data_IF_533169965147
#
_entry.id   IF_533169965147
#
_cell.length_a   1.000
_cell.length_b   1.000
_cell.length_c   1.000
_cell.angle_alpha   90.00
_cell.angle_beta   90.00
_cell.angle_gamma   90.00
#
_symmetry.space_group_name_H-M   'P 1'
#
loop_
_entity.id
_entity.type
_entity.pdbx_description
1 polymer ?
#
# COMPACT_ATOMS: atom_id res chain seq x y z
N UNK A 1 -41.88 1.93 36.74
CA UNK A 1 -40.55 2.16 36.05
C UNK A 1 -40.87 0.99 35.10
N UNK A 2 -41.54 1.36 34.23
CA UNK A 2 -41.94 0.57 32.79
C UNK A 2 -43.21 1.20 32.17
N UNK A 3 -42.24 1.85 31.12
CA UNK A 3 -43.04 2.57 30.03
C UNK A 3 -41.92 3.61 29.13
N UNK A 4 -41.00 2.19 28.52
CA UNK A 4 -40.13 3.22 27.72
C UNK A 4 -39.18 2.27 26.86
N UNK A 5 -39.97 1.16 26.39
CA UNK A 5 -39.51 0.02 26.05
C UNK A 5 -40.43 -0.67 24.08
N UNK A 6 -41.53 0.36 24.03
CA UNK A 6 -42.84 -0.07 23.03
C UNK A 6 -42.30 0.95 21.84
N UNK A 7 -41.81 1.84 21.46
CA UNK A 7 -41.76 2.45 20.32
C UNK A 7 -41.15 2.21 19.28
N UNK A 8 -39.84 1.33 19.33
CA UNK A 8 -38.81 1.42 18.30
C UNK A 8 -38.60 0.49 17.31
N UNK A 9 -40.16 -0.66 17.31
CA UNK A 9 -40.40 -1.41 16.76
C UNK A 9 -41.10 -1.44 15.11
N UNK A 10 -42.08 -0.15 15.44
CA UNK A 10 -42.81 0.11 14.21
C UNK A 10 -42.25 1.10 12.92
N UNK A 11 -41.05 1.30 12.71
CA UNK A 11 -40.81 2.08 12.08
C UNK A 11 -39.60 0.94 10.96
N UNK A 12 -39.37 -0.31 10.90
CA UNK A 12 -38.77 -0.94 9.84
C UNK A 12 -39.65 -1.50 9.25
N UNK A 13 -40.89 -1.18 8.78
CA UNK A 13 -41.46 -2.38 8.29
C UNK A 13 -42.27 -1.27 7.05
N UNK A 14 -42.27 -0.10 6.68
CA UNK A 14 -42.42 0.28 5.70
C UNK A 14 -41.57 0.95 4.83
N UNK A 15 -40.60 0.51 4.88
CA UNK A 15 -39.31 0.89 3.13
C UNK A 15 -39.06 -0.29 2.59
N UNK A 16 -39.56 -1.70 2.38
CA UNK A 16 -39.80 -2.58 1.62
C UNK A 16 -40.79 -3.03 0.92
N UNK A 17 -41.63 -1.89 0.79
CA UNK A 17 -43.39 -2.09 -0.53
C UNK A 17 -43.26 -0.99 -1.65
N UNK A 18 -42.04 -0.68 -1.91
CA UNK A 18 -41.97 0.15 -3.73
C UNK A 18 -40.96 0.25 -4.24
N UNK A 19 -40.69 -1.33 -4.58
CA UNK A 19 -40.19 -1.75 -5.82
C UNK A 19 -40.68 -2.97 -6.85
N UNK A 20 -41.85 -3.10 -7.37
CA UNK A 20 -42.30 -3.89 -8.05
C UNK A 20 -43.37 -3.22 -8.84
N UNK A 21 -43.13 -2.59 -10.42
CA UNK A 21 -44.16 -2.41 -11.35
C UNK A 21 -44.05 -1.55 -12.52
N UNK A 22 -42.94 -2.11 -13.24
CA UNK A 22 -43.22 -1.55 -14.53
C UNK A 22 -42.32 -2.16 -15.64
N UNK A 23 -42.67 -3.10 -16.73
CA UNK A 23 -42.33 -3.19 -17.80
C UNK A 23 -43.30 -3.24 -18.53
N UNK A 24 -43.56 -2.77 -20.28
CA UNK A 24 -44.10 -3.28 -21.51
C UNK A 24 -43.15 -2.98 -22.40
N UNK A 25 -42.78 -4.65 -22.99
CA UNK A 25 -43.27 -4.77 -24.56
C UNK A 25 -42.05 -4.20 -24.95
N UNK A 26 -40.84 -5.39 -25.23
CA UNK A 26 -39.83 -5.28 -26.69
C UNK A 26 -40.58 -6.57 -27.39
N UNK A 27 -41.07 -6.14 -28.34
CA UNK A 27 -41.40 -6.64 -29.96
C UNK A 27 -40.77 -7.18 -30.20
N UNK A 28 -40.40 -9.00 -30.90
CA UNK A 28 -39.69 -9.37 -32.27
C UNK A 28 -38.80 -8.72 -33.03
N UNK A 29 -38.05 -8.42 -33.41
CA UNK A 29 -36.87 -8.28 -34.41
C UNK A 29 -36.03 -9.12 -34.33
N UNK A 30 -35.86 -10.98 -34.33
CA UNK A 30 -35.41 -11.69 -34.63
C UNK A 30 -35.51 -13.27 -35.68
N UNK A 31 -36.25 -12.30 -37.36
CA UNK A 31 -36.31 -13.66 -38.16
C UNK A 31 -36.03 -12.52 -39.38
N UNK A 32 -35.23 -11.99 -39.49
CA UNK A 32 -35.13 -12.11 -41.35
C UNK A 32 -33.29 -12.21 -41.30
N UNK A 33 -32.80 -12.98 -41.46
CA UNK A 33 -31.19 -12.90 -42.11
C UNK A 33 -31.03 -14.62 -42.39
N UNK A 34 -31.23 -15.85 -42.63
CA UNK A 34 -30.87 -16.91 -43.07
C UNK A 34 -31.99 -16.95 -44.17
N UNK A 35 -31.44 -16.52 -45.46
CA UNK A 35 -32.24 -17.04 -46.88
C UNK A 35 -31.37 -16.24 -48.09
N UNK A 36 -30.07 -16.10 -48.45
CA UNK A 36 -29.19 -15.66 -49.24
C UNK A 36 -28.29 -16.35 -49.37
N UNK A 37 -27.72 -17.94 -48.83
CA UNK A 37 -26.92 -18.38 -48.97
C UNK A 37 -27.02 -19.65 -50.16
N UNK A 38 -28.11 -19.73 -50.45
CA UNK A 38 -28.78 -21.05 -51.48
C UNK A 38 -28.76 -20.86 -52.93
N UNK A 39 -28.40 -19.48 -53.34
CA UNK A 39 -28.60 -19.25 -54.97
C UNK A 39 -27.35 -19.02 -55.98
N UNK A 40 -26.19 -19.66 -55.17
CA UNK A 40 -24.92 -19.47 -56.15
C UNK A 40 -24.72 -20.96 -56.73
N UNK A 41 -25.32 -21.99 -56.74
CA UNK A 41 -24.95 -23.46 -56.61
C UNK A 41 -25.70 -23.93 -57.52
N UNK A 42 -26.55 -23.21 -58.41
CA UNK A 42 -27.01 -23.71 -59.45
C UNK A 42 -27.65 -23.31 -61.24
N UNK A 43 -25.88 -22.97 -61.65
CA UNK A 43 -25.70 -22.83 -63.25
C UNK A 43 -24.74 -22.63 -63.39
N UNK A 44 -23.95 -24.18 -63.61
CA UNK A 44 -23.07 -24.52 -64.39
C UNK A 44 -23.60 -26.30 -64.74
N UNK A 45 -24.87 -26.14 -65.87
CA UNK A 45 -25.15 -27.44 -66.40
C UNK A 45 -25.34 -27.46 -67.38
N UNK A 46 -24.87 -27.99 -68.49
CA UNK A 46 -25.36 -28.07 -69.95
C UNK A 46 -24.65 -27.15 -70.99
N UNK A 47 -23.33 -27.98 -71.54
CA UNK A 47 -23.80 -27.67 -73.45
C UNK A 47 -23.24 -28.70 -73.68
N UNK A 48 -22.82 -29.72 -74.42
CA UNK A 48 -21.94 -30.34 -75.76
C UNK A 48 -22.79 -30.55 -76.51
N UNK A 49 -22.28 -30.85 -77.51
CA UNK A 49 -21.05 -30.95 -78.24
C UNK A 49 -20.93 -30.69 -79.79
N UNK A 50 -19.60 -30.66 -79.96
CA UNK A 50 -19.48 -31.46 -81.45
C UNK A 50 -17.96 -30.96 -82.92
N UNK A 51 -17.91 -31.92 -82.77
CA UNK A 51 -16.78 -31.85 -83.93
C UNK A 51 -15.23 -31.52 -84.30
N UNK A 52 -14.28 -32.90 -84.79
CA UNK A 52 -13.35 -32.57 -85.13
C UNK A 52 -13.11 -32.25 -86.86
N UNK A 53 -11.91 -31.73 -87.12
CA UNK A 53 -10.75 -32.61 -87.58
C UNK A 53 -9.07 -32.39 -87.38
N UNK A 54 -8.59 -33.11 -87.00
CA UNK A 54 -7.32 -33.95 -87.61
C UNK A 54 -6.57 -32.64 -88.67
N UNK A 55 -5.29 -32.38 -88.30
CA UNK A 55 -4.03 -32.07 -88.73
C UNK A 55 -2.63 -31.96 -88.13
N UNK A 56 -1.94 -33.23 -88.55
CA UNK A 56 -0.75 -33.92 -88.01
C UNK A 56 0.05 -32.62 -88.33
N UNK A 57 0.86 -32.01 -88.03
CA UNK A 57 2.52 -31.73 -88.75
C UNK A 57 3.55 -32.23 -87.44
N UNK A 58 4.65 -32.77 -87.70
CA UNK A 58 5.89 -32.73 -86.62
C UNK A 58 6.75 -32.05 -86.96
N UNK A 59 6.67 -31.55 -85.54
CA UNK A 59 8.15 -30.53 -85.51
C UNK A 59 9.14 -31.27 -84.22
N UNK A 60 10.12 -31.71 -84.13
CA UNK A 60 11.04 -31.92 -83.30
C UNK A 60 11.31 -31.02 -82.06
N UNK A 61 11.20 -31.13 -80.65
CA UNK A 61 11.58 -30.03 -79.71
C UNK A 61 12.87 -29.89 -79.54
N UNK A 62 13.89 -29.13 -79.94
CA UNK A 62 15.16 -29.09 -78.95
C UNK A 62 15.75 -27.84 -77.99
N UNK A 63 14.90 -27.90 -77.28
CA UNK A 63 14.82 -26.25 -76.56
C UNK A 63 14.52 -26.70 -74.72
N UNK A 64 14.58 -27.89 -74.27
CA UNK A 64 13.76 -28.40 -73.07
C UNK A 64 14.71 -28.51 -71.68
N UNK A 65 15.79 -28.39 -71.94
CA UNK A 65 17.15 -28.43 -70.44
C UNK A 65 17.36 -27.04 -69.92
N UNK A 66 17.22 -25.87 -70.36
CA UNK A 66 17.21 -24.87 -69.55
C UNK A 66 16.42 -24.37 -68.52
N UNK A 67 14.92 -24.80 -69.16
CA UNK A 67 14.30 -24.36 -68.23
C UNK A 67 13.90 -25.17 -66.57
N UNK A 68 14.12 -26.44 -66.87
CA UNK A 68 14.30 -27.67 -65.66
C UNK A 68 14.97 -26.99 -64.40
N UNK A 69 16.65 -26.62 -64.94
CA UNK A 69 16.96 -25.80 -64.10
C UNK A 69 17.21 -24.40 -63.41
N UNK A 70 15.75 -23.44 -63.83
CA UNK A 70 15.63 -22.43 -63.69
C UNK A 70 14.41 -22.80 -62.85
N UNK A 71 13.20 -24.02 -62.67
CA UNK A 71 12.31 -24.22 -62.49
C UNK A 71 13.03 -24.76 -60.80
N UNK A 72 14.26 -25.36 -61.03
CA UNK A 72 14.19 -26.15 -59.97
C UNK A 72 15.38 -24.97 -59.15
N UNK A 73 15.85 -24.36 -59.49
CA UNK A 73 16.82 -23.01 -58.75
C UNK A 73 15.62 -22.00 -58.05
N UNK A 74 14.67 -21.89 -58.72
CA UNK A 74 13.60 -21.41 -58.34
C UNK A 74 12.24 -21.42 -57.23
N UNK A 75 12.30 -23.02 -56.94
CA UNK A 75 11.77 -23.91 -56.35
C UNK A 75 12.78 -24.25 -54.53
N UNK A 76 14.12 -24.41 -55.14
CA UNK A 76 15.42 -24.13 -54.29
C UNK A 76 15.31 -22.62 -53.52
N UNK A 77 15.49 -22.07 -54.48
CA UNK A 77 15.15 -20.36 -53.80
C UNK A 77 13.87 -20.05 -52.73
N UNK A 78 12.85 -20.18 -52.93
CA UNK A 78 11.25 -20.44 -52.31
C UNK A 78 11.38 -21.36 -51.19
N UNK A 79 12.15 -22.65 -51.12
CA UNK A 79 12.35 -23.22 -49.98
C UNK A 79 13.93 -22.18 -48.70
N UNK A 80 14.74 -21.78 -49.57
CA UNK A 80 15.62 -21.10 -48.55
C UNK A 80 15.03 -20.23 -48.18
N UNK A 81 13.78 -19.21 -48.76
CA UNK A 81 13.27 -18.48 -48.49
C UNK A 81 12.12 -18.64 -47.50
N UNK A 82 11.60 -19.78 -47.35
CA UNK A 82 11.21 -20.00 -46.29
C UNK A 82 11.36 -20.46 -45.27
N UNK A 83 12.19 -21.18 -45.52
CA UNK A 83 13.66 -21.57 -43.96
C UNK A 83 13.92 -20.24 -43.75
N UNK A 84 14.36 -18.76 -44.16
CA UNK A 84 14.69 -18.20 -43.67
C UNK A 84 14.08 -17.08 -42.83
N UNK A 85 12.32 -16.96 -43.21
CA UNK A 85 11.45 -16.69 -42.65
C UNK A 85 11.01 -17.35 -41.81
N UNK A 86 10.75 -18.85 -41.60
CA UNK A 86 10.80 -19.58 -40.71
C UNK A 86 11.92 -19.29 -39.32
N UNK A 87 13.17 -19.18 -40.04
CA UNK A 87 14.09 -19.09 -38.75
C UNK A 87 14.13 -17.46 -38.19
N UNK A 88 13.73 -16.70 -38.67
CA UNK A 88 13.42 -15.54 -38.25
C UNK A 88 12.17 -15.20 -37.59
N UNK A 89 11.32 -15.97 -37.46
CA UNK A 89 9.50 -15.73 -36.72
C UNK A 89 10.14 -16.65 -35.55
N UNK A 90 11.03 -17.82 -35.41
CA UNK A 90 11.59 -18.65 -34.52
C UNK A 90 12.23 -17.63 -33.56
N UNK A 91 12.83 -16.71 -34.18
CA UNK A 91 13.71 -15.54 -33.44
C UNK A 91 13.13 -14.80 -32.82
N UNK A 92 11.94 -14.28 -33.74
CA UNK A 92 11.09 -13.15 -33.06
C UNK A 92 10.40 -13.97 -32.02
N UNK A 93 9.81 -14.72 -32.14
CA UNK A 93 9.34 -15.89 -31.05
C UNK A 93 9.70 -15.90 -29.58
N UNK A 94 10.96 -16.29 -29.92
CA UNK A 94 11.82 -16.56 -28.62
C UNK A 94 12.27 -14.96 -27.89
N UNK A 95 12.57 -14.32 -28.95
CA UNK A 95 12.50 -12.39 -28.33
C UNK A 95 11.56 -12.22 -27.55
N UNK A 96 10.02 -12.22 -28.05
CA UNK A 96 9.36 -12.08 -27.07
C UNK A 96 8.87 -12.68 -26.52
N UNK A 97 9.36 -14.20 -25.99
CA UNK A 97 9.01 -14.84 -25.04
C UNK A 97 10.24 -14.24 -23.87
N UNK A 98 11.34 -14.18 -24.69
CA UNK A 98 11.77 -13.75 -23.44
C UNK A 98 12.14 -12.07 -22.81
N UNK A 99 11.16 -10.95 -23.50
CA UNK A 99 10.88 -9.93 -23.17
C UNK A 99 9.53 -10.18 -22.28
N UNK A 100 8.33 -11.27 -22.52
CA UNK A 100 7.81 -11.19 -21.81
C UNK A 100 7.47 -12.15 -20.67
N UNK A 101 9.27 -12.79 -20.45
CA UNK A 101 9.56 -13.53 -19.48
C UNK A 101 10.65 -12.97 -18.15
N UNK A 102 10.75 -11.76 -18.46
CA UNK A 102 11.99 -10.99 -17.96
C UNK A 102 11.38 -10.25 -16.74
N UNK A 103 11.55 -11.04 -15.57
CA UNK A 103 11.52 -10.50 -14.53
C UNK A 103 9.57 -10.38 -14.16
N UNK A 104 9.63 -10.23 -12.73
CA UNK A 104 8.11 -10.53 -12.12
C UNK A 104 7.94 -8.94 -11.85
N UNK A 105 6.75 -8.93 -12.62
CA UNK A 105 6.20 -7.68 -12.38
C UNK A 105 4.52 -7.60 -12.45
N UNK A 106 3.83 -6.61 -11.82
CA UNK A 106 2.29 -6.58 -11.59
C UNK A 106 2.07 -5.04 -12.22
N UNK A 107 0.89 -5.41 -12.46
CA UNK A 107 -0.31 -3.92 -12.70
C UNK A 107 -0.66 -3.31 -11.51
N UNK A 108 -0.53 -4.10 -10.70
CA UNK A 108 -1.16 -3.67 -9.00
C UNK A 108 -0.03 -3.59 -7.97
N UNK A 109 -0.10 -2.23 -8.41
CA UNK A 109 0.68 -1.05 -7.30
C UNK A 109 0.36 -0.62 -6.96
N UNK A 110 0.63 0.47 -5.57
CA UNK A 110 -0.45 1.48 -4.76
C UNK A 110 0.49 2.05 -4.41
N UNK A 111 0.70 3.09 -4.45
CA UNK A 111 1.09 4.20 -3.85
C UNK A 111 0.74 4.19 -2.43
N UNK A 112 1.32 4.57 -0.88
CA UNK A 112 1.30 4.35 0.27
C UNK A 112 1.96 5.49 0.99
N UNK A 113 1.32 5.63 2.27
CA UNK A 113 1.88 6.89 3.27
C UNK A 113 1.60 6.24 4.50
N UNK A 114 2.26 7.04 5.28
CA UNK A 114 1.85 6.88 6.65
C UNK A 114 1.00 7.81 7.06
N UNK A 115 -0.09 8.18 7.85
CA UNK A 115 -1.25 9.67 8.02
C UNK A 115 -0.47 9.22 9.65
N UNK A 116 -0.07 10.63 9.73
CA UNK A 116 0.08 10.83 11.32
C UNK A 116 -1.34 11.49 12.14
N UNK A 117 -2.39 10.86 12.71
CA UNK A 117 -3.29 11.66 13.84
C UNK A 117 -2.83 12.07 14.98
N UNK A 118 -2.87 13.71 14.62
CA UNK A 118 -2.55 14.18 15.65
C UNK A 118 -4.00 14.83 17.00
N UNK A 119 -4.42 14.30 17.73
CA UNK A 119 -4.90 13.87 19.00
C UNK A 119 -3.93 14.85 19.99
N UNK A 120 -5.24 15.70 20.77
CA UNK A 120 -4.78 16.44 21.91
C UNK A 120 -4.48 15.33 23.21
N UNK A 121 -3.68 16.11 24.12
CA UNK A 121 -3.45 15.44 25.65
C UNK A 121 -4.06 15.94 26.56
N UNK A 122 -5.39 17.10 26.30
CA UNK A 122 -5.75 17.56 27.33
C UNK A 122 -7.34 18.12 26.26
N UNK A 123 -8.15 18.07 27.33
CA UNK A 123 -9.24 18.79 26.93
C UNK A 123 -9.17 20.05 26.83
N UNK A 124 -10.05 20.45 26.00
CA UNK A 124 -10.77 22.23 26.15
C UNK A 124 -11.00 22.69 24.38
N UNK A 125 -11.69 24.28 24.38
CA UNK A 125 -12.29 25.09 23.53
C UNK A 125 -11.21 25.09 22.42
N UNK A 126 -10.64 25.05 21.29
CA UNK A 126 -9.75 25.83 20.69
C UNK A 126 -10.21 26.68 20.52
N UNK A 127 -9.11 27.70 21.11
CA UNK A 127 -9.04 29.21 21.15
C UNK A 127 -8.39 29.97 19.34
N UNK A 128 -7.07 29.05 18.81
CA UNK A 128 -7.13 29.36 17.60
C UNK A 128 -6.67 28.66 16.42
N UNK A 129 -6.96 28.36 15.42
CA UNK A 129 -6.21 27.56 14.23
C UNK A 129 -5.19 28.25 13.97
N UNK A 130 -3.93 27.68 13.73
CA UNK A 130 -2.73 28.24 12.92
C UNK A 130 -2.68 27.77 11.24
N UNK A 131 -3.12 26.77 11.45
CA UNK A 131 -3.53 25.62 9.56
C UNK A 131 -4.46 25.59 9.22
N UNK A 132 -4.53 25.75 7.62
CA UNK A 132 -5.87 25.63 6.38
C UNK A 132 -4.89 24.09 5.80
N UNK A 133 -6.39 23.69 5.45
CA UNK A 133 -6.53 22.16 4.71
C UNK A 133 -5.38 22.36 3.62
N UNK A 134 -4.77 21.54 3.32
CA UNK A 134 -3.70 21.53 1.78
C UNK A 134 -2.34 21.64 2.50
N UNK A 135 -2.38 22.35 3.72
CA UNK A 135 -0.90 23.20 4.05
C UNK A 135 -0.20 22.36 4.26
N UNK A 136 1.17 22.59 4.13
CA UNK A 136 2.48 21.69 4.21
C UNK A 136 2.82 22.46 5.62
N UNK A 137 3.49 21.56 6.67
CA UNK A 137 3.54 21.64 8.02
C UNK A 137 5.17 21.19 7.76
N UNK A 138 5.80 21.48 8.80
CA UNK A 138 7.13 20.94 9.58
C UNK A 138 6.91 19.85 10.97
N UNK A 139 7.45 19.52 11.27
CA UNK A 139 7.52 18.84 12.57
C UNK A 139 7.60 19.69 13.24
N UNK A 140 6.80 20.09 14.65
CA UNK A 140 6.83 21.07 15.78
C UNK A 140 6.10 22.34 15.39
N UNK A 141 5.45 22.33 14.11
CA UNK A 141 4.72 23.89 14.07
C UNK A 141 3.26 23.19 14.66
N UNK A 142 3.01 24.96 15.16
CA UNK A 142 1.77 24.97 15.91
C UNK A 142 1.02 24.66 15.19
N UNK A 143 -0.56 23.58 15.28
CA UNK A 143 -1.22 23.45 14.34
C UNK A 143 -2.67 24.23 15.34
N UNK A 144 -2.75 23.91 16.11
CA UNK A 144 -4.03 24.98 17.11
C UNK A 144 -3.45 25.09 18.53
N UNK A 145 -4.16 26.24 19.37
CA UNK A 145 -4.26 26.24 20.32
C UNK A 145 -5.27 26.18 21.22
N UNK A 146 -5.38 25.27 22.28
CA UNK A 146 -6.26 24.78 23.08
C UNK A 146 -6.56 26.13 24.39
N UNK A 147 -7.61 26.76 24.75
CA UNK A 147 -7.47 27.76 25.60
C UNK A 147 -7.04 27.40 26.87
N UNK A 148 -5.91 28.49 26.86
CA UNK A 148 -5.02 27.69 28.16
C UNK A 148 -5.27 28.76 29.56
N UNK A 149 -6.25 29.65 29.45
CA UNK A 149 -7.10 30.31 30.67
C UNK A 149 -7.07 29.35 31.84
N UNK A 150 -7.95 28.27 31.59
CA UNK A 150 -8.15 27.45 33.13
C UNK A 150 -6.03 26.88 33.21
N UNK A 151 -5.92 25.86 32.62
CA UNK A 151 -4.43 25.47 32.71
C UNK A 151 -3.15 26.70 33.14
N UNK A 152 -3.47 27.91 32.70
CA UNK A 152 -2.93 28.96 33.18
C UNK A 152 -2.82 29.21 34.70
N UNK A 153 -4.15 29.39 35.47
CA UNK A 153 -4.67 29.60 36.29
C UNK A 153 -4.18 28.33 37.37
N UNK A 154 -4.25 27.26 37.06
CA UNK A 154 -4.54 26.11 37.28
C UNK A 154 -2.60 26.13 37.74
N UNK A 155 -1.73 26.15 37.00
CA UNK A 155 0.05 26.56 37.64
C UNK A 155 0.24 27.58 38.02
N UNK A 156 -0.46 28.54 38.22
CA UNK A 156 -0.33 29.98 38.98
C UNK A 156 -0.74 29.32 40.12
N UNK A 157 -1.57 28.28 40.71
CA UNK A 157 -2.35 27.90 42.05
C UNK A 157 -1.43 27.00 42.58
N UNK A 158 -0.60 25.99 41.68
CA UNK A 158 0.09 24.91 42.15
C UNK A 158 1.55 26.07 42.42
N UNK A 159 2.21 26.82 41.48
CA UNK A 159 3.23 27.71 42.27
C UNK A 159 3.24 28.13 43.34
N UNK A 160 1.98 28.51 44.01
CA UNK A 160 1.97 29.58 45.30
C UNK A 160 1.41 28.70 46.22
N UNK A 161 1.35 27.15 46.21
CA UNK A 161 1.02 26.21 47.01
C UNK A 161 2.68 25.65 47.42
N UNK A 162 3.19 25.34 46.16
CA UNK A 162 4.88 25.17 46.58
C UNK A 162 5.75 26.23 46.97
N UNK A 163 5.36 27.61 47.21
CA UNK A 163 5.63 29.00 48.10
C UNK A 163 5.49 28.59 49.41
N UNK A 164 4.32 28.36 49.69
CA UNK A 164 3.49 28.23 51.05
C UNK A 164 4.36 27.07 51.38
N UNK A 165 4.50 25.98 50.67
CA UNK A 165 4.96 24.74 51.79
C UNK A 165 6.88 24.83 51.57
N UNK A 166 7.03 25.61 51.19
CA UNK A 166 8.48 26.00 50.85
C UNK A 166 9.04 26.94 52.34
N UNK A 167 7.97 27.59 52.33
CA UNK A 167 7.81 28.64 53.76
C UNK A 167 7.86 28.14 54.26
N UNK A 168 6.40 27.06 55.01
CA UNK A 168 6.50 25.93 56.32
C UNK A 168 7.99 25.28 56.71
N UNK A 169 8.53 24.32 55.41
CA UNK A 169 9.86 24.09 55.54
C UNK A 169 10.91 24.84 55.91
N UNK A 170 11.10 25.90 55.83
CA UNK A 170 12.12 26.93 56.27
C UNK A 170 11.60 26.99 58.01
N UNK A 171 10.41 27.18 58.38
CA UNK A 171 9.97 27.42 59.56
C UNK A 171 10.33 25.66 60.24
N UNK A 172 10.33 24.98 59.77
CA UNK A 172 10.06 23.48 60.45
C UNK A 172 11.89 23.34 60.84
N UNK A 173 12.87 23.72 60.11
CA UNK A 173 13.84 23.50 59.70
C UNK A 173 14.58 24.20 60.48
N UNK A 174 14.14 25.17 61.04
CA UNK A 174 14.75 26.73 61.96
C UNK A 174 13.94 26.30 63.23
N UNK A 175 12.89 25.17 63.13
CA UNK A 175 12.56 25.14 64.84
C UNK A 175 13.06 23.66 65.24
N UNK A 176 13.89 22.74 64.18
CA UNK A 176 14.74 21.62 64.13
C UNK A 176 15.75 22.15 64.66
N UNK A 177 16.36 23.37 63.91
CA UNK A 177 18.10 23.47 63.87
C UNK A 177 17.77 24.19 65.84
N UNK A 178 17.15 25.10 66.00
CA UNK A 178 16.96 25.42 67.09
C UNK A 178 16.53 24.77 68.63
N UNK A 179 16.03 23.35 68.43
CA UNK A 179 16.38 22.40 69.71
C UNK A 179 17.46 21.47 69.40
N UNK A 180 17.98 21.23 68.24
CA UNK A 180 19.12 20.42 68.52
C UNK A 180 20.33 21.20 68.91
N UNK A 181 19.78 22.47 68.99
CA UNK A 181 21.33 23.27 69.49
C UNK A 181 21.15 23.21 71.16
N UNK A 182 20.38 22.91 71.69
CA UNK A 182 19.44 22.87 73.04
C UNK A 182 20.48 21.60 73.74
N UNK A 183 20.45 22.02 75.02
CA UNK A 183 21.29 20.67 75.70
C UNK A 183 20.08 19.97 76.33
N UNK A 184 20.34 18.36 76.55
CA UNK A 184 19.60 17.62 77.11
C UNK A 184 18.95 17.65 78.48
N UNK A 185 19.30 18.45 78.85
CA UNK A 185 18.49 19.57 80.35
C UNK A 185 17.51 19.84 79.62
N UNK A 186 17.44 20.69 78.82
CA UNK A 186 16.66 21.75 78.32
C UNK A 186 15.32 21.27 76.56
N UNK A 187 16.00 20.06 76.03
CA UNK A 187 14.67 19.69 75.54
C UNK A 187 15.34 18.00 75.47
N UNK A 188 14.70 16.92 75.52
CA UNK A 188 14.61 15.71 75.68
C UNK A 188 15.07 15.44 74.40
N UNK A 189 15.68 14.03 74.00
CA UNK A 189 15.53 13.15 73.31
C UNK A 189 14.49 13.27 72.07
N UNK A 190 13.10 12.79 72.45
CA UNK A 190 12.46 12.43 71.85
C UNK A 190 11.32 13.87 71.22
N UNK A 191 11.68 14.83 71.65
CA UNK A 191 11.30 16.39 71.27
C UNK A 191 12.21 16.74 70.19
N UNK A 192 13.43 16.18 70.18
CA UNK A 192 14.43 16.94 69.32
C UNK A 192 13.75 16.08 68.05
N UNK A 193 13.64 15.04 68.23
CA UNK A 193 13.52 13.61 66.94
C UNK A 193 12.09 14.19 66.41
N UNK A 194 11.13 14.48 67.32
CA UNK A 194 9.28 15.14 66.66
C UNK A 194 10.03 16.30 65.63
N UNK A 195 10.67 17.17 66.31
CA UNK A 195 11.13 18.57 65.44
C UNK A 195 11.37 18.28 64.11
N UNK A 196 12.56 17.15 64.20
CA UNK A 196 13.57 16.45 63.29
C UNK A 196 12.32 16.16 62.13
N UNK A 197 11.64 15.08 62.78
CA UNK A 197 10.32 14.13 62.03
C UNK A 197 9.65 15.22 60.94
N UNK A 198 8.77 16.46 61.94
CA UNK A 198 8.38 17.84 61.28
C UNK A 198 9.21 18.37 60.06
N UNK A 199 10.27 18.28 60.39
CA UNK A 199 11.18 18.89 58.98
C UNK A 199 11.16 18.34 57.71
N UNK A 200 11.49 16.65 58.19
CA UNK A 200 11.54 15.84 56.85
C UNK A 200 10.07 15.88 56.48
N UNK A 201 9.08 15.76 57.27
CA UNK A 201 7.88 15.83 56.65
C UNK A 201 7.62 16.84 55.42
N UNK A 202 7.63 18.16 56.09
CA UNK A 202 7.75 19.43 55.38
C UNK A 202 8.36 19.54 54.17
N UNK A 203 9.67 18.77 54.38
CA UNK A 203 10.80 18.69 53.00
C UNK A 203 9.90 17.63 51.69
N UNK A 204 9.14 16.53 52.44
CA UNK A 204 8.50 15.82 51.67
C UNK A 204 7.47 16.31 50.90
N UNK A 205 6.84 17.54 51.97
CA UNK A 205 5.44 18.10 50.97
C UNK A 205 5.49 19.19 50.37
N UNK A 206 7.08 19.58 50.32
CA UNK A 206 7.78 20.74 49.32
C UNK A 206 8.02 20.25 47.74
N UNK A 207 8.57 18.93 47.99
CA UNK A 207 8.75 17.76 46.80
C UNK A 207 7.85 17.54 46.45
N UNK A 208 6.75 17.06 46.68
CA UNK A 208 5.29 16.58 46.01
C UNK A 208 4.60 17.87 45.77
N UNK A 209 4.55 19.23 46.11
CA UNK A 209 4.37 20.53 45.83
C UNK A 209 4.74 20.94 44.66
N UNK A 210 6.41 20.43 44.36
CA UNK A 210 6.99 20.78 43.27
C UNK A 210 6.78 19.62 41.74
N UNK A 211 6.23 18.44 42.35
CA UNK A 211 5.79 17.69 40.96
C UNK A 211 4.41 17.91 40.73
N UNK A 212 3.51 19.08 41.53
CA UNK A 212 2.35 19.22 40.99
C UNK A 212 2.96 20.66 40.20
N UNK A 213 3.58 21.28 40.71
CA UNK A 213 3.78 22.76 39.80
C UNK A 213 4.21 21.97 38.15
N UNK A 214 5.28 20.76 37.88
CA UNK A 214 5.65 20.41 36.72
C UNK A 214 4.80 19.49 36.01
N UNK A 215 3.44 19.08 37.17
CA UNK A 215 2.17 18.72 36.54
C UNK A 215 1.47 19.30 35.69
N UNK A 216 1.54 20.63 36.53
CA UNK A 216 0.34 21.98 35.91
C UNK A 216 1.16 22.75 34.61
N UNK A 217 2.05 23.20 34.82
CA UNK A 217 3.67 23.17 33.55
C UNK A 217 3.40 22.11 32.19
N UNK A 218 3.54 20.80 32.60
CA UNK A 218 3.11 20.05 31.63
C UNK A 218 1.67 20.13 30.96
N UNK A 219 0.68 20.52 31.08
CA UNK A 219 -0.70 20.57 31.12
C UNK A 219 -0.61 21.72 30.23
N UNK A 220 0.00 23.09 30.67
CA UNK A 220 0.11 24.12 29.82
C UNK A 220 0.49 23.77 28.77
N UNK A 221 2.17 23.21 29.06
CA UNK A 221 2.29 22.85 27.36
C UNK A 221 1.50 22.21 26.47
N UNK A 222 1.04 21.63 26.54
CA UNK A 222 -0.19 20.62 26.39
C UNK A 222 -1.40 21.87 25.12
N UNK A 223 -1.52 22.60 25.66
CA UNK A 223 -2.30 23.90 25.33
C UNK A 223 -1.78 23.96 23.84
N UNK A 224 -0.45 24.00 23.53
CA UNK A 224 -0.04 24.11 22.57
C UNK A 224 0.29 23.08 21.52
N UNK A 225 -0.94 22.35 20.72
CA UNK A 225 -0.77 21.31 19.88
C UNK A 225 0.15 21.24 18.46
N UNK A 226 1.28 20.35 18.50
CA UNK A 226 2.29 20.59 17.22
C UNK A 226 2.17 19.16 16.45
N UNK A 227 2.84 19.62 14.97
CA UNK A 227 3.15 18.91 14.27
C UNK A 227 3.94 17.63 14.75
N UNK A 228 3.49 16.24 14.88
CA UNK A 228 4.55 15.56 14.85
C UNK A 228 5.77 14.88 14.01
N UNK A 229 5.13 15.52 12.66
CA UNK A 229 5.80 14.64 11.34
C UNK A 229 6.21 16.03 10.20
N UNK A 230 6.59 15.99 9.66
CA UNK A 230 6.61 16.68 8.33
C UNK A 230 5.77 16.34 7.38
N UNK A 231 4.54 17.37 6.95
CA UNK A 231 4.26 16.63 5.70
C UNK A 231 3.03 18.00 5.90
N UNK A 232 1.79 17.08 4.89
CA UNK A 232 0.37 17.90 4.32
C UNK A 232 -0.90 17.67 5.23
N UNK A 233 -1.30 18.89 5.53
CA UNK A 233 -2.69 18.86 6.42
C UNK A 233 -3.88 18.08 5.35
N UNK A 234 -4.61 16.85 6.01
CA UNK A 234 -5.29 16.89 5.15
C UNK A 234 -7.01 16.65 5.61
N UNK A 235 -8.02 16.77 4.94
CA UNK A 235 -9.66 16.46 5.61
C UNK A 235 -9.47 17.32 7.23
N UNK A 236 -8.97 18.63 6.94
CA UNK A 236 -9.05 19.53 7.84
C UNK A 236 -10.54 19.99 8.48
N UNK A 237 -11.41 19.69 9.38
CA UNK A 237 -12.92 19.69 10.07
C UNK A 237 -12.54 20.40 11.09
N UNK A 238 -11.70 20.71 11.56
CA UNK A 238 -11.77 21.44 12.99
C UNK A 238 -11.66 23.06 13.13
N UNK A 239 -12.40 23.76 13.60
CA UNK A 239 -12.73 25.00 13.32
C UNK A 239 -12.46 25.92 14.76
N UNK A 240 -12.20 27.34 14.59
CA UNK A 240 -11.97 27.87 16.30
C UNK A 240 -13.35 27.79 17.20
N UNK A 241 -13.04 27.41 18.21
CA UNK A 241 -15.03 27.23 19.02
C UNK A 241 -15.05 26.08 19.15
N UNK A 242 -14.75 24.64 18.35
CA UNK A 242 -14.57 23.47 18.65
C UNK A 242 -14.39 22.84 19.98
N UNK A 243 -14.61 22.05 20.65
CA UNK A 243 -14.28 21.20 21.91
C UNK A 243 -13.37 20.32 21.52
N UNK A 244 -11.87 20.22 21.80
CA UNK A 244 -11.22 19.11 21.32
C UNK A 244 -11.01 17.99 22.89
N UNK A 245 -11.59 16.83 22.62
CA UNK A 245 -11.39 15.92 23.58
C UNK A 245 -9.97 15.42 23.25
N UNK A 246 -9.33 15.02 24.86
CA UNK A 246 -8.42 14.11 25.02
C UNK A 246 -8.32 12.66 24.07
N UNK A 247 -7.31 12.35 23.65
CA UNK A 247 -7.46 11.07 22.63
C UNK A 247 -7.83 11.28 21.43
N UNK A 248 -8.69 12.14 21.13
CA UNK A 248 -9.83 12.05 19.44
C UNK A 248 -8.57 12.53 18.79
N UNK A 249 -8.96 11.86 17.60
CA UNK A 249 -8.01 12.33 16.52
C UNK A 249 -8.64 14.17 16.27
N UNK A 250 -7.89 15.20 15.74
CA UNK A 250 -8.55 16.20 15.19
C UNK A 250 -7.94 16.68 14.15
N UNK A 251 -6.98 16.60 13.43
CA UNK A 251 -5.99 16.87 12.57
C UNK A 251 -5.30 15.53 12.06
N UNK A 252 -5.34 15.42 10.41
CA UNK A 252 -4.79 14.25 9.76
C UNK A 252 -3.29 15.09 9.09
N UNK A 253 -2.12 14.13 9.29
CA UNK A 253 -1.02 14.76 8.80
C UNK A 253 -0.77 13.67 7.44
N UNK A 254 -0.77 14.10 6.49
CA UNK A 254 0.10 12.72 5.35
C UNK A 254 1.39 13.14 5.12
N UNK A 255 2.49 12.02 6.10
CA UNK A 255 3.85 11.97 6.42
C UNK A 255 4.44 12.33 5.10
N UNK A 256 5.23 13.24 4.68
CA UNK A 256 6.20 13.28 3.53
C UNK A 256 7.26 12.55 3.20
N UNK A 257 7.36 12.16 4.77
CA UNK A 257 8.74 11.59 4.53
C UNK A 257 8.65 9.62 4.48
N UNK A 258 7.60 9.14 4.39
CA UNK A 258 7.05 7.83 4.89
C UNK A 258 6.28 7.06 3.59
N UNK A 259 6.67 8.03 2.05
CA UNK A 259 6.12 7.39 1.13
C UNK A 259 6.56 6.12 0.04
N UNK A 260 5.69 4.91 0.05
CA UNK A 260 6.14 3.70 -0.33
C UNK A 260 5.41 3.11 -1.46
N UNK A 261 5.88 2.04 -2.38
CA UNK A 261 4.84 1.69 -3.18
C UNK A 261 4.80 0.30 -2.70
N UNK A 262 3.25 -0.24 -2.76
CA UNK A 262 2.67 -1.88 -2.55
C UNK A 262 2.44 -2.52 -4.18
N UNK A 263 3.39 -3.95 -4.51
CA UNK A 263 3.20 -4.03 -5.16
C UNK A 263 2.56 -5.26 -4.85
N UNK A 264 1.26 -5.78 -5.40
CA UNK A 264 0.83 -7.04 -5.20
C UNK A 264 0.74 -7.69 -6.21
N UNK A 265 2.26 -8.88 -5.99
CA UNK A 265 2.68 -9.84 -6.80
C UNK A 265 1.53 -11.42 -6.86
N UNK A 266 1.47 -12.11 -7.83
CA UNK A 266 1.25 -13.52 -7.97
C UNK A 266 1.87 -14.04 -6.54
N UNK A 267 1.73 -15.38 -6.13
CA UNK A 267 2.03 -16.05 -5.04
C UNK A 267 3.23 -17.25 -5.89
N UNK A 268 2.67 -17.64 -7.36
CA UNK A 268 3.60 -18.27 -8.37
C UNK A 268 4.83 -17.03 -8.49
N UNK A 269 4.57 -16.13 -8.47
CA UNK A 269 5.99 -14.67 -8.94
C UNK A 269 7.15 -14.52 -7.45
N UNK A 270 6.70 -15.27 -6.65
CA UNK A 270 7.34 -14.78 -5.22
C UNK A 270 8.80 -15.56 -5.10
N UNK A 271 8.38 -16.80 -5.71
CA UNK A 271 9.77 -17.22 -5.72
C UNK A 271 11.31 -16.68 -6.66
N UNK A 272 10.99 -15.54 -7.42
CA UNK A 272 12.08 -14.58 -7.80
C UNK A 272 12.41 -13.55 -7.73
N UNK A 273 11.57 -13.06 -6.23
CA UNK A 273 11.81 -11.85 -5.28
C UNK A 273 12.85 -11.99 -4.73
N UNK A 274 13.57 -11.19 -4.46
CA UNK A 274 14.39 -10.97 -3.23
C UNK A 274 14.70 -9.52 -2.97
N UNK A 275 14.57 -9.71 -1.29
CA UNK A 275 15.17 -8.48 -0.39
C UNK A 275 15.93 -7.68 -0.96
N UNK A 276 15.99 -6.49 -1.46
CA UNK A 276 17.40 -5.64 -1.83
C UNK A 276 17.23 -5.41 -3.36
N UNK A 277 16.22 -6.49 -4.17
CA UNK A 277 15.93 -6.02 -5.85
C UNK A 277 15.58 -4.88 -5.80
N UNK A 278 16.38 -4.35 -7.40
CA UNK A 278 15.68 -3.28 -7.93
C UNK A 278 14.32 -2.92 -8.50
N UNK A 279 13.43 -2.11 -8.03
CA UNK A 279 12.30 -1.93 -8.28
C UNK A 279 12.08 -0.92 -9.76
N UNK A 280 11.01 -0.80 -9.91
CA UNK A 280 10.88 0.36 -10.88
C UNK A 280 8.93 0.62 -10.99
N UNK A 281 8.81 1.22 -10.09
CA UNK A 281 7.19 1.48 -10.14
C UNK A 281 6.36 2.76 -11.43
N UNK A 282 5.96 2.18 -12.48
CA UNK A 282 5.56 3.77 -13.17
C UNK A 282 4.36 3.79 -13.01
N UNK A 283 3.71 5.05 -12.50
CA UNK A 283 2.66 5.47 -12.22
C UNK A 283 1.91 5.55 -13.33
N UNK A 284 0.02 5.53 -13.20
CA UNK A 284 -0.42 5.54 -14.11
C UNK A 284 -0.77 6.97 -14.65
N UNK A 285 -0.58 7.22 -15.69
CA UNK A 285 -0.53 8.66 -16.61
C UNK A 285 0.72 9.43 -16.27
N UNK A 286 1.62 8.68 -15.47
CA UNK A 286 3.25 9.38 -15.96
C UNK A 286 3.97 8.39 -16.28
N UNK A 287 5.23 9.36 -17.20
CA UNK A 287 6.09 8.41 -18.34
C UNK A 287 7.12 7.94 -17.74
N UNK A 288 7.99 8.57 -16.95
CA UNK A 288 9.39 8.31 -15.87
C UNK A 288 8.79 7.60 -14.37
N UNK A 289 9.48 6.07 -14.51
CA UNK A 289 9.22 5.51 -13.43
C UNK A 289 9.92 5.90 -12.16
N UNK A 290 9.74 5.73 -11.02
CA UNK A 290 9.79 5.90 -9.53
C UNK A 290 10.99 4.93 -9.73
N UNK A 291 12.02 5.05 -9.11
CA UNK A 291 13.34 4.17 -8.75
C UNK A 291 13.03 3.95 -7.08
N UNK A 292 13.21 2.32 -6.97
CA UNK A 292 13.19 1.48 -5.43
C UNK A 292 13.59 0.11 -5.73
N UNK A 293 13.77 0.18 -4.33
CA UNK A 293 13.90 -1.77 -4.10
C UNK A 293 13.14 -2.12 -3.10
N UNK A 294 12.94 -3.74 -3.46
CA UNK A 294 12.36 -4.57 -2.34
C UNK A 294 12.61 -3.93 -0.73
N UNK A 295 12.02 -3.46 -0.03
CA UNK A 295 12.21 -3.58 1.09
C UNK A 295 11.86 -4.91 2.09
N UNK A 296 10.56 -5.15 1.65
CA UNK A 296 9.84 -6.16 2.69
C UNK A 296 8.60 -7.01 1.66
N UNK A 297 8.57 -8.42 2.20
CA UNK A 297 7.81 -9.24 1.68
C UNK A 297 6.98 -9.56 2.62
N UNK A 298 5.42 -9.50 2.19
CA UNK A 298 4.47 -9.47 3.78
C UNK A 298 4.50 -11.00 3.67
N UNK A 299 4.57 -11.34 5.23
CA UNK A 299 4.08 -12.93 5.03
C UNK A 299 2.80 -13.67 5.53
N UNK A 300 1.95 -12.98 5.81
CA UNK A 300 0.57 -13.18 6.04
C UNK A 300 0.14 -12.21 5.72
N UNK A 301 -1.24 -13.27 4.86
CA UNK A 301 -2.46 -12.42 3.65
C UNK A 301 -3.64 -13.35 4.60
N UNK A 302 -4.42 -12.39 4.75
CA UNK A 302 -5.99 -12.91 5.34
C UNK A 302 -6.97 -13.38 4.43
N UNK A 303 -7.14 -14.73 4.39
CA UNK A 303 -7.78 -15.37 3.86
C UNK A 303 -9.04 -15.55 4.65
N UNK A 304 -10.41 -15.75 3.64
CA UNK A 304 -11.68 -15.55 4.16
C UNK A 304 -11.66 -17.09 4.91
N UNK A 305 -11.17 -18.12 4.77
CA UNK A 305 -11.31 -19.04 5.19
C UNK A 305 -10.30 -19.53 6.50
N UNK A 306 -9.44 -18.48 7.18
CA UNK A 306 -8.70 -18.13 8.11
C UNK A 306 -9.58 -17.72 9.32
N UNK A 307 -10.63 -17.22 8.85
CA UNK A 307 -11.70 -16.36 9.89
C UNK A 307 -11.85 -17.83 11.11
N UNK A 308 -11.92 -17.53 12.35
CA UNK A 308 -11.92 -18.71 12.92
C UNK A 308 -13.53 -17.94 13.62
N UNK A 309 -14.74 -19.71 13.36
CA UNK A 309 -15.56 -19.22 13.41
C UNK A 309 -16.18 -18.22 14.83
N UNK A 310 -17.92 -18.38 15.75
CA UNK A 310 -17.81 -18.10 16.68
C UNK A 310 -17.49 -19.26 17.37
N UNK A 311 -17.99 -19.82 16.83
CA UNK A 311 -17.93 -21.43 17.75
C UNK A 311 -16.37 -21.94 17.90
N UNK A 312 -15.28 -21.47 17.32
CA UNK A 312 -13.84 -21.63 17.17
C UNK A 312 -13.52 -22.54 16.41
N UNK A 313 -14.24 -23.29 15.31
CA UNK A 313 -13.96 -24.13 14.81
C UNK A 313 -13.85 -23.18 13.07
N UNK A 314 -12.49 -23.75 12.74
CA UNK A 314 -12.03 -23.74 11.52
C UNK A 314 -13.21 -23.23 10.47
N UNK A 315 -13.76 -21.67 9.78
CA UNK A 315 -14.71 -21.82 8.60
C UNK A 315 -13.92 -22.06 7.30
N UNK A 316 -14.64 -22.64 6.70
CA UNK A 316 -14.22 -23.51 5.28
C UNK A 316 -15.33 -23.21 4.29
N UNK A 317 -14.93 -22.14 3.34
CA UNK A 317 -15.62 -22.06 2.16
C UNK A 317 -15.33 -23.21 1.23
N UNK A 318 -16.62 -24.24 0.28
CA UNK A 318 -16.16 -24.86 -0.31
C UNK A 318 -16.14 -24.27 -1.52
N UNK A 319 -14.55 -24.37 -2.20
CA UNK A 319 -14.34 -23.96 -3.86
C UNK A 319 -14.82 -24.60 -4.64
N UNK A 320 -15.93 -24.20 -5.38
CA UNK A 320 -16.30 -24.56 -6.59
C UNK A 320 -15.72 -24.36 -8.05
N UNK A 321 -14.46 -23.69 -7.96
CA UNK A 321 -13.70 -22.87 -8.92
C UNK A 321 -13.07 -24.17 -9.36
N UNK A 322 -12.88 -24.79 -10.99
CA UNK A 322 -11.81 -25.89 -10.90
C UNK A 322 -11.02 -24.97 -11.60
N UNK A 323 -10.81 -23.78 -11.74
CA UNK A 323 -9.49 -22.74 -11.75
C UNK A 323 -9.15 -22.11 -10.83
N UNK A 324 -7.98 -22.43 -9.37
CA UNK A 324 -7.39 -21.55 -8.63
C UNK A 324 -6.94 -20.14 -9.47
N UNK A 325 -7.35 -19.39 -8.57
CA UNK A 325 -6.68 -17.67 -8.99
C UNK A 325 -5.76 -18.02 -7.86
N UNK A 326 -4.27 -17.45 -7.94
CA UNK A 326 -3.37 -17.37 -7.68
C UNK A 326 -3.74 -16.58 -6.35
N UNK A 327 -3.17 -16.33 -5.32
CA UNK A 327 -3.29 -15.40 -4.10
C UNK A 327 -2.36 -14.21 -4.59
N UNK A 328 -2.45 -13.11 -4.08
CA UNK A 328 -1.80 -11.68 -4.33
C UNK A 328 -1.41 -11.53 -2.59
N UNK A 329 0.28 -11.50 -3.12
CA UNK A 329 1.09 -10.90 -1.95
C UNK A 329 1.87 -9.70 -1.97
N UNK A 330 1.29 -8.48 -0.97
CA UNK A 330 1.95 -7.22 -1.04
C UNK A 330 3.19 -7.12 -0.80
N UNK A 331 4.55 -6.67 -1.96
CA UNK A 331 5.48 -6.61 -1.66
C UNK A 331 5.94 -4.77 -1.24
N UNK A 332 6.62 -4.73 -0.50
CA UNK A 332 6.79 -3.17 0.30
C UNK A 332 8.13 -3.15 -0.72
N UNK A 333 8.06 -1.54 -1.61
CA UNK A 333 8.96 -1.30 -2.41
C UNK A 333 9.39 0.25 -1.72
N UNK A 334 10.17 -0.06 -1.16
CA UNK A 334 11.35 1.91 -0.79
C UNK A 334 11.65 2.66 -1.81
N UNK A 335 11.11 3.80 -1.98
CA UNK A 335 11.32 4.57 -2.92
C UNK A 335 12.62 5.11 -2.88
N UNK A 336 13.47 5.30 -3.68
CA UNK A 336 15.32 5.78 -3.64
C UNK A 336 15.26 6.95 -4.06
N UNK A 337 14.23 7.18 -5.18
CA UNK A 337 14.15 8.38 -6.28
C UNK A 337 13.17 8.32 -7.02
N UNK A 338 12.62 9.51 -6.70
CA UNK A 338 11.40 10.22 -7.69
C UNK A 338 11.95 11.15 -9.17
N UNK A 339 11.52 10.94 -9.63
CA UNK A 339 11.77 12.02 -10.96
C UNK A 339 10.98 13.30 -10.75
N UNK A 340 11.56 14.23 -11.35
CA UNK A 340 11.38 15.49 -10.86
C UNK A 340 9.68 15.51 -12.05
N UNK A 341 8.65 15.88 -11.77
CA UNK A 341 6.96 16.37 -12.17
C UNK A 341 6.60 15.03 -11.95
N UNK A 342 6.99 14.39 -11.64
CA UNK A 342 5.85 13.14 -10.45
C UNK A 342 5.12 13.30 -9.33
N UNK A 343 4.30 13.96 -9.06
CA UNK A 343 3.47 14.12 -7.32
C UNK A 343 3.35 12.84 -6.82
N UNK A 344 3.77 12.45 -5.51
CA UNK A 344 3.62 11.53 -4.48
C UNK A 344 2.20 11.39 -3.84
N UNK A 345 0.94 10.90 -3.88
CA UNK A 345 -0.13 11.23 -3.98
C UNK A 345 -0.36 9.84 -3.57
N UNK A 346 -0.80 9.26 -2.11
CA UNK A 346 -1.19 8.08 -1.50
C UNK A 346 -2.81 7.76 -2.43
N UNK A 347 -2.90 6.46 -3.06
CA UNK A 347 -3.68 5.65 -3.64
C UNK A 347 -3.67 5.67 -4.70
N UNK A 348 -2.77 6.28 -5.97
CA UNK A 348 -1.93 5.93 -6.91
C UNK A 348 -2.08 4.83 -7.39
N UNK A 349 -2.34 4.19 -8.48
CA UNK A 349 -1.80 2.98 -9.06
C UNK A 349 -0.54 3.12 -9.64
N UNK A 350 0.64 1.96 -9.96
CA UNK A 350 1.54 2.16 -10.23
C UNK A 350 1.31 0.31 -10.85
N UNK A 351 2.29 0.46 -11.85
CA UNK A 351 3.00 -0.71 -12.63
C UNK A 351 4.28 -1.21 -12.36
N UNK A 352 4.04 -2.23 -11.35
CA UNK A 352 5.92 -2.22 -10.91
C UNK A 352 6.32 -3.52 -11.59
N UNK A 353 7.41 -3.31 -11.95
CA UNK A 353 8.94 -4.39 -12.57
C UNK A 353 9.78 -4.16 -11.70
N UNK A 354 10.19 -5.89 -11.42
CA UNK A 354 11.23 -5.71 -10.36
C UNK A 354 12.34 -6.51 -11.41
N UNK A 355 13.48 -5.87 -11.36
CA UNK A 355 14.90 -6.15 -11.72
C UNK A 355 15.69 -6.89 -11.00
N UNK A 356 16.36 -7.72 -11.37
CA UNK A 356 17.29 -8.15 -10.69
C UNK A 356 18.80 -7.81 -11.13
N UNK A 357 18.80 -7.92 -9.67
CA UNK A 357 20.30 -6.99 -9.67
C UNK A 357 21.33 -7.24 -10.17
N UNK A 358 21.37 -8.49 -10.70
CA UNK A 358 22.27 -9.01 -11.96
C UNK A 358 22.66 -8.48 -13.38
N UNK A 359 21.89 -7.30 -13.92
CA UNK A 359 22.02 -6.60 -15.21
C UNK A 359 22.91 -5.63 -15.06
N UNK A 360 24.32 -5.62 -14.20
CA UNK A 360 25.46 -5.13 -14.03
C UNK A 360 26.63 -6.01 -14.81
N UNK A 361 26.26 -6.66 -15.46
CA UNK A 361 27.37 -7.93 -15.95
C UNK A 361 27.09 -7.63 -17.56
N UNK A 362 28.11 -7.55 -18.08
CA UNK A 362 28.64 -7.08 -19.39
C UNK A 362 28.10 -8.68 -19.61
N UNK A 363 27.69 -9.29 -20.07
CA UNK A 363 27.75 -10.94 -20.22
C UNK A 363 27.74 -10.46 -22.14
N UNK A 364 27.97 -10.93 -23.14
CA UNK A 364 27.32 -11.20 -24.47
C UNK A 364 26.29 -12.00 -24.67
N UNK A 365 25.09 -11.63 -25.38
CA UNK A 365 24.28 -11.77 -25.99
C UNK A 365 23.66 -13.30 -25.69
N UNK A 366 24.39 -13.82 -26.48
CA UNK A 366 25.38 -15.78 -26.92
C UNK A 366 25.30 -16.04 -24.75
N UNK A 367 25.98 -15.51 -24.00
CA UNK A 367 25.76 -16.42 -22.32
C UNK A 367 24.66 -15.99 -22.06
N UNK A 368 23.61 -15.21 -22.09
CA UNK A 368 22.65 -15.02 -21.79
C UNK A 368 21.36 -16.17 -21.98
N UNK A 369 21.38 -15.61 -23.57
CA UNK A 369 20.35 -17.22 -24.60
C UNK A 369 21.03 -18.82 -23.55
N UNK A 370 22.62 -19.08 -23.65
CA UNK A 370 23.02 -20.22 -23.06
C UNK A 370 22.25 -20.40 -22.03
N UNK A 371 22.71 -19.73 -20.87
CA UNK A 371 22.09 -19.84 -19.57
C UNK A 371 20.70 -19.64 -19.06
N UNK A 372 20.37 -19.06 -20.46
CA UNK A 372 18.59 -19.36 -20.12
C UNK A 372 18.22 -20.37 -20.78
N UNK A 373 18.45 -20.44 -21.82
CA UNK A 373 18.32 -22.50 -22.24
C UNK A 373 18.85 -23.38 -21.57
N UNK A 374 19.38 -23.22 -20.50
CA UNK A 374 19.49 -24.68 -19.71
C UNK A 374 18.78 -24.12 -18.01
N UNK A 375 18.79 -22.93 -18.00
CA UNK A 375 17.02 -23.08 -16.82
C UNK A 375 15.86 -23.14 -17.64
N UNK A 376 15.54 -22.64 -18.69
CA UNK A 376 14.43 -23.07 -18.90
C UNK A 376 13.71 -24.39 -19.50
N UNK A 377 15.11 -25.48 -19.80
CA UNK A 377 14.93 -26.92 -20.13
C UNK A 377 14.76 -27.63 -18.95
N UNK A 378 15.65 -27.12 -17.68
CA UNK A 378 15.56 -27.56 -16.51
C UNK A 378 13.92 -27.07 -15.46
N UNK A 379 13.48 -25.76 -16.08
CA UNK A 379 12.51 -25.30 -15.36
C UNK A 379 11.10 -26.01 -16.08
N UNK A 380 10.82 -26.94 -17.30
CA UNK A 380 9.96 -27.48 -18.09
C UNK A 380 9.63 -28.96 -16.82
N UNK A 381 10.94 -29.35 -16.60
CA UNK A 381 10.79 -30.96 -15.57
C UNK A 381 10.61 -30.58 -14.17
N UNK A 382 10.91 -29.52 -13.72
CA UNK A 382 11.19 -29.44 -12.24
C UNK A 382 10.27 -27.88 -12.21
N UNK A 383 9.43 -27.86 -10.81
CA UNK A 383 9.01 -26.58 -10.62
C UNK A 383 9.82 -25.24 -10.64
N UNK A 384 9.79 -24.24 -10.77
CA UNK A 384 10.33 -23.03 -10.67
C UNK A 384 11.29 -23.17 -9.18
N UNK A 385 12.95 -23.46 -9.42
CA UNK A 385 13.65 -23.30 -8.32
C UNK A 385 13.56 -22.03 -7.52
N UNK A 386 13.30 -21.74 -6.06
CA UNK A 386 12.99 -20.42 -5.40
C UNK A 386 14.38 -20.41 -5.19
N UNK A 387 14.93 -18.93 -5.50
CA UNK A 387 16.09 -18.43 -5.37
C UNK A 387 16.50 -18.57 -3.56
N UNK A 388 17.25 -19.58 -3.25
CA UNK A 388 17.70 -19.83 -1.73
C UNK A 388 18.18 -18.64 -1.63
N UNK A 389 17.62 -18.05 -0.26
CA UNK A 389 17.76 -16.77 0.39
C UNK A 389 17.15 -15.52 0.06
N UNK A 390 16.59 -15.71 -0.39
CA UNK A 390 16.01 -14.33 -1.19
C UNK A 390 14.94 -13.48 0.29
N UNK A 391 14.09 -14.28 0.66
CA UNK A 391 13.00 -14.11 2.15
C UNK A 391 13.93 -14.18 2.86
N UNK A 392 14.29 -13.82 4.00
CA UNK A 392 15.39 -14.68 5.23
C UNK A 392 14.19 -14.74 6.03
N UNK A 393 13.89 -16.26 6.37
CA UNK A 393 13.68 -16.83 7.15
C UNK A 393 13.57 -16.34 8.79
N UNK A 394 12.69 -15.79 9.60
CA UNK A 394 12.54 -15.44 11.14
C UNK A 394 13.47 -16.04 11.82
N UNK A 395 14.83 -16.19 12.18
CA UNK A 395 15.04 -16.85 13.14
C UNK A 395 14.71 -16.94 14.15
#
# INVERSE_FOLDING_TARGET
MDAAVHDEAVQQDEMQATVTRSSPGAGDASTRQASDFDDIARTVSESSPSNRPIVSSSGKPRARRRDGALRAARFLLRKVATGVIAVVAVLVALVTWEYYNAGPWTRDGRVRVQVASVAPQISGQIKELRIVDNQFVHKGDLLYVIDPFDFEVALFSSKATLQQKAADLNVKELQSERRRRLSDLSASTEEKQIYEGNAIQAKAAVEYARQQVAQSEINFQRTEVRSPVNGIVTNLLLREGDYAHQGATNVSIIDADSYWVDGYFEETKLANLCVGDRAEAKLMGYSAPIIGHIATVTRGVSVSNAAASTQGLPNVDPVYTWVRLAQRVPVRIAIDKVPPGVPLVSGLTATVTIRDGKDGGNGTILQRVRAELETSFFGLIGGASARSGCIPNPS
#
